data_IF_148913029562
#
_entry.id   IF_148913029562
#
_cell.length_a   1.000
_cell.length_b   1.000
_cell.length_c   1.000
_cell.angle_alpha   90.00
_cell.angle_beta   90.00
_cell.angle_gamma   90.00
#
_symmetry.space_group_name_H-M   'P 1'
#
loop_
_entity.id
_entity.type
_entity.pdbx_description
1 polymer ?
#
# COMPACT_ATOMS: atom_id res chain seq x y z
N UNK A 1 -0.19 -18.58 12.22
CA UNK A 1 0.50 -17.34 11.29
C UNK A 1 -0.58 -16.10 10.58
N UNK A 2 -1.23 -15.05 10.43
CA UNK A 2 -1.89 -14.26 9.99
C UNK A 2 -1.13 -13.77 9.25
N UNK A 3 -1.91 -13.65 7.61
CA UNK A 3 -1.61 -13.17 6.53
C UNK A 3 -2.01 -11.83 6.28
N UNK A 4 -1.27 -10.71 6.12
CA UNK A 4 -0.94 -9.44 5.53
C UNK A 4 -0.97 -9.16 4.04
N UNK A 5 -1.72 -8.51 3.72
CA UNK A 5 -1.71 -7.83 2.20
C UNK A 5 -0.62 -6.17 2.89
N UNK A 6 0.54 -6.51 1.77
CA UNK A 6 1.34 -5.06 1.73
C UNK A 6 1.41 -4.37 0.81
N UNK A 7 1.03 -3.37 0.55
CA UNK A 7 1.46 -2.17 -0.51
C UNK A 7 2.84 -1.79 -0.55
N UNK A 8 3.31 -2.05 -1.92
CA UNK A 8 4.89 -1.58 -1.75
C UNK A 8 4.56 0.08 -2.64
N UNK A 9 5.82 0.86 -2.86
CA UNK A 9 6.09 1.51 -3.38
C UNK A 9 6.28 1.45 -4.75
N UNK A 10 6.27 2.29 -5.75
CA UNK A 10 6.37 2.32 -6.86
C UNK A 10 7.51 3.04 -7.40
N UNK A 11 8.52 2.47 -7.95
CA UNK A 11 9.75 3.54 -7.96
C UNK A 11 10.16 3.39 -9.86
N UNK A 12 10.53 4.79 -10.62
CA UNK A 12 10.23 4.53 -11.95
C UNK A 12 12.52 4.44 -11.95
N UNK A 13 12.89 3.87 -12.44
CA UNK A 13 14.17 3.41 -13.27
C UNK A 13 14.67 4.18 -14.31
N UNK A 14 14.72 5.51 -14.49
CA UNK A 14 14.85 6.40 -15.69
C UNK A 14 15.58 5.48 -16.48
N UNK A 15 17.16 4.94 -15.95
CA UNK A 15 18.15 4.31 -17.20
C UNK A 15 17.43 2.92 -18.26
N UNK A 16 16.66 2.63 -17.47
CA UNK A 16 16.22 1.37 -18.17
C UNK A 16 14.20 1.55 -18.44
N UNK A 17 13.89 2.60 -18.47
CA UNK A 17 12.19 3.18 -18.60
C UNK A 17 11.00 2.04 -17.82
N UNK A 18 11.67 1.88 -16.82
CA UNK A 18 11.10 0.94 -15.93
C UNK A 18 9.95 1.48 -15.05
N UNK A 19 8.88 0.94 -14.90
CA UNK A 19 8.47 0.91 -13.39
C UNK A 19 8.20 -0.21 -12.55
N UNK A 20 8.87 0.13 -11.01
CA UNK A 20 9.05 -1.19 -10.25
C UNK A 20 8.67 -1.27 -9.28
N UNK A 21 8.23 -2.26 -8.25
CA UNK A 21 7.17 -2.38 -7.35
C UNK A 21 8.62 -2.76 -6.48
N UNK A 22 8.50 -1.62 -5.15
CA UNK A 22 9.85 -2.46 -4.34
C UNK A 22 9.38 -2.15 -2.70
N UNK A 23 10.13 -2.68 -1.47
CA UNK A 23 9.89 -2.28 -0.41
C UNK A 23 11.40 -2.57 0.40
N UNK A 24 12.08 -1.91 1.36
CA UNK A 24 12.56 -2.10 2.15
C UNK A 24 12.73 -3.86 2.66
N UNK A 25 13.91 -4.25 2.28
CA UNK A 25 13.88 -5.76 3.02
C UNK A 25 13.41 -5.90 4.61
N UNK A 26 13.95 -5.11 5.59
CA UNK A 26 13.49 -4.96 6.93
C UNK A 26 12.49 -5.41 6.82
N UNK A 27 11.27 -4.80 6.26
CA UNK A 27 10.07 -5.35 6.31
C UNK A 27 9.70 -6.68 6.64
N UNK A 28 10.50 -7.04 5.67
CA UNK A 28 9.87 -9.18 5.52
C UNK A 28 10.41 -9.23 6.93
N UNK A 29 11.81 -9.56 7.45
CA UNK A 29 12.24 -10.07 8.44
C UNK A 29 10.93 -9.30 9.87
N UNK A 30 10.78 -7.84 9.98
CA UNK A 30 9.95 -7.14 11.30
C UNK A 30 8.82 -8.18 11.02
N UNK A 31 7.81 -8.09 10.22
CA UNK A 31 6.87 -9.15 10.16
C UNK A 31 6.92 -10.30 10.19
N UNK A 32 8.05 -11.19 9.66
CA UNK A 32 7.89 -12.76 10.30
C UNK A 32 8.31 -12.65 11.92
N UNK A 33 9.22 -11.57 12.11
CA UNK A 33 9.49 -11.59 13.86
C UNK A 33 8.27 -11.49 14.52
N UNK A 34 7.03 -10.67 14.01
CA UNK A 34 5.66 -11.12 15.06
C UNK A 34 5.03 -11.74 14.46
N UNK A 35 5.09 -13.01 13.48
CA UNK A 35 4.56 -14.25 13.78
C UNK A 35 3.15 -13.86 12.23
N UNK A 36 3.69 -12.93 11.54
CA UNK A 36 2.82 -12.39 10.22
C UNK A 36 3.75 -12.81 9.23
N UNK A 37 2.84 -13.05 8.42
CA UNK A 37 3.27 -13.56 6.90
C UNK A 37 2.64 -12.27 6.23
N UNK A 38 3.31 -11.91 5.04
CA UNK A 38 3.09 -10.87 4.09
C UNK A 38 3.05 -11.50 3.13
N UNK A 39 1.89 -10.76 2.35
CA UNK A 39 1.79 -11.17 1.14
C UNK A 39 2.19 -9.96 0.66
N UNK A 40 2.62 -9.31 -0.52
CA UNK A 40 3.29 -8.51 -1.38
C UNK A 40 2.24 -8.15 -2.83
N UNK A 41 1.73 -7.03 -2.81
CA UNK A 41 1.06 -6.67 -3.53
C UNK A 41 1.72 -6.29 -4.98
N UNK A 42 1.50 -6.51 -6.11
CA UNK A 42 2.03 -5.48 -6.89
C UNK A 42 1.30 -4.35 -7.02
N UNK A 43 1.70 -3.18 -7.71
CA UNK A 43 0.52 -2.22 -8.61
C UNK A 43 0.46 -2.07 -9.46
N UNK A 44 -0.71 -3.23 -9.75
CA UNK A 44 -1.66 -3.59 -10.40
C UNK A 44 -3.07 -3.61 -10.51
N UNK A 45 -3.50 -2.79 -10.85
CA UNK A 45 -5.31 -2.47 -10.47
C UNK A 45 -6.05 -4.16 -10.58
N UNK A 46 -6.04 -4.86 -11.92
CA UNK A 46 -6.74 -5.61 -12.64
C UNK A 46 -6.42 -6.93 -11.30
N UNK A 47 -4.71 -7.05 -11.22
CA UNK A 47 -4.53 -8.00 -10.15
C UNK A 47 -4.85 -7.95 -8.67
N UNK A 48 -5.02 -6.66 -8.17
CA UNK A 48 -5.40 -6.81 -6.85
C UNK A 48 -6.55 -6.88 -6.94
N UNK A 49 -7.51 -6.49 -7.42
CA UNK A 49 -9.22 -6.87 -7.27
C UNK A 49 -9.40 -8.42 -7.62
N UNK A 50 -8.91 -9.09 -8.57
CA UNK A 50 -8.95 -10.60 -8.31
C UNK A 50 -8.11 -11.30 -7.37
N UNK A 51 -6.72 -10.65 -6.83
CA UNK A 51 -6.24 -10.99 -5.30
C UNK A 51 -7.76 -11.48 -4.39
N UNK A 52 -7.93 -9.93 -4.08
CA UNK A 52 -9.48 -9.90 -3.03
C UNK A 52 -10.59 -11.17 -3.05
N UNK A 53 -10.52 -11.33 -4.71
CA UNK A 53 -11.91 -12.40 -4.09
C UNK A 53 -11.14 -13.80 -4.22
N UNK A 54 -10.08 -14.19 -4.16
CA UNK A 54 -9.57 -15.74 -3.95
C UNK A 54 -8.78 -16.13 -2.63
N UNK A 55 -8.45 -14.94 -1.90
CA UNK A 55 -7.46 -14.79 -0.96
C UNK A 55 -7.68 -14.23 0.29
N UNK A 56 -8.27 -14.88 1.56
CA UNK A 56 -8.27 -14.31 2.64
C UNK A 56 -7.40 -13.47 3.46
N UNK A 57 -6.94 -12.72 3.87
CA UNK A 57 -6.11 -12.02 4.76
C UNK A 57 -6.55 -11.11 6.05
N UNK A 58 -5.94 -10.69 7.27
CA UNK A 58 -6.46 -10.33 8.12
C UNK A 58 -5.68 -8.83 8.67
N UNK A 59 -5.36 -8.25 7.45
CA UNK A 59 -4.92 -6.88 7.76
C UNK A 59 -4.19 -6.44 6.81
N UNK A 60 -4.00 -5.16 6.56
CA UNK A 60 -3.47 -4.56 5.43
C UNK A 60 -2.15 -3.56 5.65
N UNK A 61 -0.95 -3.30 4.69
CA UNK A 61 -0.26 -2.48 5.67
C UNK A 61 0.17 -1.44 4.45
N UNK A 62 0.29 -0.38 4.14
CA UNK A 62 0.74 0.68 3.39
C UNK A 62 1.81 1.27 3.60
N UNK A 63 3.12 1.12 3.01
CA UNK A 63 4.03 1.28 3.36
C UNK A 63 4.55 2.65 2.90
N UNK A 64 5.50 3.37 3.12
CA UNK A 64 6.27 4.40 2.62
C UNK A 64 6.69 4.46 1.20
N UNK A 65 7.38 5.69 0.94
CA UNK A 65 8.03 5.69 -0.28
C UNK A 65 7.20 6.46 -1.59
N UNK A 66 7.30 7.67 -1.85
CA UNK A 66 6.52 8.43 -2.69
C UNK A 66 5.25 9.12 -2.44
N UNK A 67 4.77 9.87 -3.19
CA UNK A 67 3.60 10.99 -2.74
C UNK A 67 1.92 10.66 -3.15
N UNK A 68 1.18 11.10 -3.00
CA UNK A 68 -0.03 10.72 -4.05
C UNK A 68 0.01 11.77 -5.05
N UNK A 69 -0.52 11.49 -6.32
CA UNK A 69 -0.80 12.49 -6.99
C UNK A 69 -1.20 13.24 -7.15
N UNK A 70 -2.02 13.87 -6.03
CA UNK A 70 -2.55 14.78 -5.37
C UNK A 70 -1.45 16.03 -5.00
N UNK A 71 -0.11 15.13 -4.37
CA UNK A 71 0.82 16.02 -3.93
C UNK A 71 1.89 16.06 -4.97
N UNK A 72 1.73 15.50 -6.07
CA UNK A 72 3.22 15.81 -6.65
C UNK A 72 3.59 14.35 -7.01
N UNK A 73 2.97 12.96 -6.68
CA UNK A 73 3.29 11.96 -7.04
C UNK A 73 2.83 11.62 -8.31
N UNK A 74 3.26 10.18 -8.98
CA UNK A 74 3.74 10.04 -9.96
C UNK A 74 2.41 8.23 -10.19
N UNK A 75 1.92 7.75 -9.78
CA UNK A 75 1.85 6.25 -9.47
C UNK A 75 -0.04 6.96 -9.41
N UNK A 76 -0.57 6.80 -10.92
CA UNK A 76 -1.71 6.79 -10.03
C UNK A 76 -2.04 5.29 -10.10
N UNK A 77 -1.90 4.33 -9.52
CA UNK A 77 -2.14 2.80 -9.64
C UNK A 77 -2.14 2.58 -8.61
N UNK A 78 -0.78 3.14 -8.15
CA UNK A 78 -1.01 2.93 -6.61
C UNK A 78 -1.99 3.79 -5.39
N UNK A 79 -2.36 4.67 -6.19
CA UNK A 79 -3.40 5.32 -5.31
C UNK A 79 -4.66 4.91 -5.67
N UNK A 80 -5.01 4.43 -6.77
CA UNK A 80 -6.17 3.99 -6.67
C UNK A 80 -6.11 2.38 -6.05
N UNK A 81 -4.75 1.47 -5.87
CA UNK A 81 -4.83 0.41 -5.06
C UNK A 81 -5.11 0.56 -3.56
N UNK A 82 -4.48 1.60 -3.26
CA UNK A 82 -4.61 1.84 -1.71
C UNK A 82 -6.01 2.28 -0.92
N UNK A 83 -7.17 3.08 -2.11
CA UNK A 83 -7.98 3.53 -2.51
C UNK A 83 -8.46 1.45 -2.50
N UNK A 84 -8.51 1.44 -3.42
CA UNK A 84 -9.22 -0.27 -3.16
C UNK A 84 -9.01 -0.72 -1.69
N UNK A 85 -7.73 -1.25 -1.75
CA UNK A 85 -7.40 -1.73 -0.46
C UNK A 85 -8.43 -1.01 1.11
N UNK A 86 -8.03 -0.17 1.36
CA UNK A 86 -8.61 1.07 2.32
C UNK A 86 -10.16 0.16 2.20
N UNK A 87 -11.05 0.41 0.96
CA UNK A 87 -12.45 0.55 0.97
C UNK A 87 -12.57 -1.19 1.57
N UNK A 88 -12.16 -2.05 0.95
CA UNK A 88 -12.01 -3.17 1.78
C UNK A 88 -11.81 -3.44 2.93
N UNK A 89 -10.64 -2.80 3.60
CA UNK A 89 -10.64 -3.22 5.01
C UNK A 89 -11.68 -3.42 5.61
N UNK A 90 -12.40 -1.55 5.67
CA UNK A 90 -13.78 -1.16 6.24
C UNK A 90 -14.68 -2.22 5.68
N UNK A 91 -14.58 -2.67 4.97
CA UNK A 91 -16.12 -3.58 4.35
C UNK A 91 -15.69 -4.74 5.34
N UNK A 92 -14.83 -4.95 5.58
CA UNK A 92 -14.47 -6.29 6.00
C UNK A 92 -13.78 -6.09 7.28
N UNK A 93 -14.13 -5.14 7.81
CA UNK A 93 -13.37 -4.66 9.59
C UNK A 93 -12.24 -5.35 9.92
N UNK A 94 -11.28 -5.09 8.56
CA UNK A 94 -10.13 -5.40 9.02
C UNK A 94 -9.06 -4.43 9.34
N UNK A 95 -7.58 -4.35 10.11
CA UNK A 95 -7.18 -3.40 10.95
C UNK A 95 -6.25 -3.28 9.61
N UNK A 96 -6.18 -1.79 9.32
CA UNK A 96 -5.28 -1.02 8.59
C UNK A 96 -4.12 -0.22 9.22
N UNK A 97 -2.90 -0.35 8.82
CA UNK A 97 -1.53 0.43 8.99
C UNK A 97 -1.10 1.12 7.76
N UNK A 98 -1.06 2.40 7.87
CA UNK A 98 -0.24 3.35 6.96
C UNK A 98 0.61 4.11 7.91
N UNK A 99 2.06 3.74 6.87
CA UNK A 99 3.30 4.38 7.21
C UNK A 99 4.10 5.39 5.93
N UNK A 100 4.24 6.87 6.89
CA UNK A 100 4.23 7.95 5.98
C UNK A 100 3.09 8.07 4.88
N UNK A 101 3.76 7.52 3.37
CA UNK A 101 2.57 7.74 2.13
C UNK A 101 1.38 6.90 2.66
N UNK A 102 1.57 6.12 3.42
CA UNK A 102 0.21 5.13 3.70
C UNK A 102 -0.79 6.01 4.96
N UNK A 103 -0.22 6.69 5.60
CA UNK A 103 -0.51 7.36 6.61
C UNK A 103 -1.57 8.78 5.59
N UNK A 104 -1.13 9.57 4.47
CA UNK A 104 -1.46 10.54 3.80
C UNK A 104 -2.79 9.45 2.98
N UNK A 105 -2.95 8.43 2.61
CA UNK A 105 -3.71 7.71 1.46
C UNK A 105 -4.89 7.79 2.50
N UNK A 106 -4.59 7.39 3.92
CA UNK A 106 -5.59 6.95 4.88
C UNK A 106 -6.79 8.39 5.46
N UNK A 107 -5.34 9.19 5.34
CA UNK A 107 -6.01 10.58 5.26
C UNK A 107 -6.64 11.28 4.67
N UNK A 108 -6.71 11.21 3.02
CA UNK A 108 -6.85 11.32 1.74
C UNK A 108 -8.14 11.03 1.80
N UNK A 109 -8.28 9.48 1.91
CA UNK A 109 -9.63 8.54 1.73
C UNK A 109 -10.95 9.29 3.12
N UNK A 110 -10.34 9.57 3.87
CA UNK A 110 -11.26 10.19 4.88
C UNK A 110 -11.61 11.98 4.31
N UNK A 111 -10.75 12.15 3.78
CA UNK A 111 -11.46 13.72 2.96
C UNK A 111 -10.61 14.79 3.71
N UNK A 112 -9.31 14.43 4.39
CA UNK A 112 -8.40 15.32 5.21
C UNK A 112 -7.82 15.93 3.99
N UNK A 113 -7.47 17.12 4.07
CA UNK A 113 -6.16 17.57 3.22
C UNK A 113 -5.14 18.03 3.93
N UNK A 114 -3.71 17.61 3.52
CA UNK A 114 -2.22 17.36 4.51
C UNK A 114 -1.84 18.39 4.02
N UNK A 115 -1.49 19.11 4.89
CA UNK A 115 -0.48 20.31 4.47
C UNK A 115 1.03 20.41 4.83
N UNK A 116 1.76 20.79 4.11
CA UNK A 116 3.03 20.80 4.53
C UNK A 116 3.65 21.82 5.96
N UNK A 117 3.90 21.59 6.79
CA UNK A 117 4.90 22.22 7.90
C UNK A 117 6.21 22.45 7.39
N UNK A 118 5.92 24.11 7.54
CA UNK A 118 7.43 24.75 7.19
C UNK A 118 8.49 24.92 8.60
#
# INVERSE_FOLDING_TARGET
MKNIAVIQRVEFIEKRNEFCDSLDQRWTDFLLSINIFPIFLPNNISYVKKFLKIKKISGVLITGGGSLVKYNGFSPERDEIEKIMINFSIKEKLPTLGICRGMQSIQNYFGNDITKIK
#
